data_IF_140221880118
#
_entry.id   IF_140221880118
#
_cell.length_a   1.000
_cell.length_b   1.000
_cell.length_c   1.000
_cell.angle_alpha   90.00
_cell.angle_beta   90.00
_cell.angle_gamma   90.00
#
_symmetry.space_group_name_H-M   'P 1'
#
loop_
_entity.id
_entity.type
_entity.pdbx_description
1 polymer ?
#
# COMPACT_ATOMS: atom_id res chain seq x y z
N UNK A 1 -2.64 2.48 7.46
CA UNK A 1 -2.24 3.84 7.47
C UNK A 1 -2.93 4.34 6.11
N UNK A 2 -3.96 5.53 6.20
CA UNK A 2 -4.31 5.86 4.64
C UNK A 2 -3.66 7.73 5.05
N UNK A 3 -3.37 7.85 3.62
CA UNK A 3 -3.09 9.31 3.70
C UNK A 3 -4.34 10.22 3.26
N UNK A 4 -4.36 12.12 3.37
CA UNK A 4 -5.30 12.37 3.27
C UNK A 4 -5.43 12.48 1.58
N UNK A 5 -4.48 12.26 1.14
CA UNK A 5 -4.63 11.89 -0.91
C UNK A 5 -5.40 11.14 -1.04
N UNK A 6 -4.89 9.77 -0.64
CA UNK A 6 -5.55 8.53 -0.86
C UNK A 6 -7.03 8.43 -0.32
N UNK A 7 -7.75 9.12 0.86
CA UNK A 7 -8.73 9.16 1.54
C UNK A 7 -9.85 10.32 0.87
N UNK A 8 -9.16 11.33 0.25
CA UNK A 8 -10.14 12.23 -0.04
C UNK A 8 -10.18 12.24 -2.05
N UNK A 9 -9.33 11.43 -2.43
CA UNK A 9 -9.08 11.37 -4.25
C UNK A 9 -9.97 10.21 -4.91
N UNK A 10 -9.15 9.03 -3.88
CA UNK A 10 -9.98 7.87 -4.43
C UNK A 10 -11.26 7.91 -4.20
N UNK A 11 -12.00 7.08 -5.03
CA UNK A 11 -13.26 6.42 -4.98
C UNK A 11 -13.42 5.54 -3.53
N UNK A 12 -14.49 5.56 -2.46
CA UNK A 12 -14.39 4.96 -1.26
C UNK A 12 -14.61 3.05 -2.22
N UNK A 13 -15.29 2.80 -2.88
CA UNK A 13 -15.47 1.54 -3.76
C UNK A 13 -13.81 1.06 -4.31
N UNK A 14 -12.91 2.16 -5.18
CA UNK A 14 -11.90 1.97 -5.67
C UNK A 14 -10.66 1.73 -4.05
N UNK A 15 -10.94 2.37 -3.15
CA UNK A 15 -10.67 2.35 -2.18
C UNK A 15 -10.27 0.98 -1.40
N UNK A 16 -11.81 0.22 -1.43
CA UNK A 16 -11.74 -0.72 -0.37
C UNK A 16 -11.38 -1.97 -1.27
N UNK A 17 -11.34 -1.81 -3.16
CA UNK A 17 -10.32 -2.71 -4.01
C UNK A 17 -9.24 -2.49 -4.00
N UNK A 18 -8.64 -1.69 -3.60
CA UNK A 18 -7.06 -1.10 -3.40
C UNK A 18 -6.51 -1.78 -2.12
N UNK A 19 -6.88 -1.68 -0.71
CA UNK A 19 -7.03 -2.82 0.54
C UNK A 19 -7.17 -4.21 0.08
N UNK A 20 -7.57 -4.42 -0.46
CA UNK A 20 -8.31 -5.90 -0.86
C UNK A 20 -6.89 -6.39 -1.54
N UNK A 21 -6.84 -5.87 -2.49
CA UNK A 21 -5.94 -6.15 -3.79
C UNK A 21 -4.74 -6.29 -3.26
N UNK A 22 -4.48 -5.42 -2.21
CA UNK A 22 -3.15 -4.66 -2.11
C UNK A 22 -2.89 -6.61 -0.39
N UNK A 23 -3.49 -6.30 0.14
CA UNK A 23 -3.54 -7.13 1.13
C UNK A 23 -3.02 -8.79 0.72
N UNK A 24 -3.89 -9.03 -0.53
CA UNK A 24 -3.31 -10.32 -1.04
C UNK A 24 -1.98 -10.53 -1.72
N UNK A 25 -1.18 -9.71 -1.41
CA UNK A 25 0.04 -9.67 -1.89
C UNK A 25 1.03 -8.70 -1.06
N UNK A 26 0.59 -8.37 -0.12
CA UNK A 26 1.45 -8.16 1.08
C UNK A 26 2.15 -9.13 1.98
N UNK A 27 3.53 -9.32 1.76
CA UNK A 27 4.21 -10.21 2.67
C UNK A 27 5.59 -9.44 2.65
N UNK A 28 6.46 -9.88 3.76
CA UNK A 28 7.69 -9.28 4.21
C UNK A 28 8.59 -9.33 3.16
N UNK A 29 8.35 -9.75 1.67
CA UNK A 29 8.84 -9.94 0.57
C UNK A 29 8.48 -9.11 -0.17
N UNK A 30 7.35 -8.57 -0.51
CA UNK A 30 6.64 -7.42 -1.08
C UNK A 30 6.47 -6.26 -0.38
N UNK A 31 7.48 -5.09 -0.64
CA UNK A 31 8.08 -4.36 0.55
C UNK A 31 7.26 -2.74 0.00
N UNK A 32 6.81 -3.38 -1.41
CA UNK A 32 5.57 -1.93 -2.57
C UNK A 32 4.84 -2.73 -3.32
N UNK A 33 3.51 -2.17 -3.04
CA UNK A 33 2.91 -2.55 -4.14
C UNK A 33 2.44 -0.86 -5.16
N UNK A 34 2.28 -1.28 -6.10
CA UNK A 34 1.88 -0.31 -7.38
C UNK A 34 0.60 -0.59 -7.82
N UNK A 35 -0.36 0.13 -7.38
CA UNK A 35 -1.39 0.53 -8.97
C UNK A 35 -1.30 1.48 -9.82
N UNK A 36 -1.65 0.98 -10.75
CA UNK A 36 -1.14 2.18 -12.16
C UNK A 36 -2.29 2.48 -12.62
N UNK A 37 -3.01 3.61 -13.04
CA UNK A 37 -4.46 4.73 -13.74
C UNK A 37 -4.31 3.95 -15.47
N UNK A 38 -3.53 2.87 -15.75
CA UNK A 38 -3.68 2.30 -17.48
C UNK A 38 -3.90 1.19 -17.09
N UNK A 39 -3.88 0.36 -18.62
CA UNK A 39 -3.80 -1.17 -19.30
C UNK A 39 -2.52 -1.81 -19.43
N UNK A 40 -2.84 -2.74 -18.17
CA UNK A 40 -1.42 -3.95 -18.58
C UNK A 40 -1.81 -5.03 -17.63
N UNK A 41 -1.07 -6.16 -17.49
CA UNK A 41 -1.37 -7.19 -17.13
C UNK A 41 -0.06 -7.55 -15.04
N UNK A 42 -0.68 -7.75 -14.11
CA UNK A 42 -0.36 -7.85 -13.04
C UNK A 42 1.12 -8.58 -12.82
N UNK A 43 2.23 -7.92 -12.32
CA UNK A 43 3.53 -8.72 -12.49
C UNK A 43 4.54 -7.84 -11.07
N UNK A 44 5.26 -8.74 -11.17
CA UNK A 44 6.72 -8.28 -10.15
C UNK A 44 7.89 -7.45 -11.23
N UNK A 45 8.24 -6.38 -9.99
CA UNK A 45 9.31 -5.50 -10.57
C UNK A 45 10.40 -5.40 -9.49
N UNK A 46 11.61 -5.07 -9.65
CA UNK A 46 12.41 -4.46 -8.64
C UNK A 46 13.12 -6.27 -7.54
N UNK A 47 13.27 -7.11 -8.85
CA UNK A 47 13.82 -8.32 -8.41
C UNK A 47 12.75 -9.05 -7.47
N UNK A 48 11.14 -9.14 -7.50
CA UNK A 48 9.80 -9.46 -6.61
C UNK A 48 9.77 -8.46 -5.45
N UNK A 49 10.21 -7.48 -5.28
CA UNK A 49 9.75 -6.10 -4.20
C UNK A 49 8.93 -5.56 -4.23
N UNK A 50 8.67 -5.27 -5.25
CA UNK A 50 7.45 -4.30 -5.68
C UNK A 50 6.62 -5.22 -6.96
N UNK A 51 5.51 -5.15 -6.31
CA UNK A 51 4.02 -5.88 -7.18
C UNK A 51 3.48 -4.78 -7.96
N UNK A 52 2.88 -4.86 -9.15
CA UNK A 52 2.50 -4.23 -9.89
C UNK A 52 0.45 -4.40 -10.06
N UNK A 53 0.10 -3.82 -10.07
CA UNK A 53 -1.47 -3.49 -10.25
C UNK A 53 -1.95 -2.82 -11.58
N UNK A 54 -2.75 -3.11 -12.11
CA UNK A 54 -3.37 -2.30 -13.40
C UNK A 54 -5.11 -2.28 -13.26
N UNK A 55 -5.22 -0.72 -12.39
CA UNK A 55 -6.74 -0.33 -12.47
C UNK A 55 -6.93 0.51 -13.21
N UNK A 56 -7.32 0.33 -14.58
CA UNK A 56 -7.25 1.61 -15.49
C UNK A 56 -8.12 2.82 -15.15
N UNK A 57 -9.46 2.36 -14.26
CA UNK A 57 -10.69 3.12 -13.34
C UNK A 57 -9.74 3.99 -12.41
N UNK A 58 -8.87 4.03 -12.00
CA UNK A 58 -7.99 5.05 -11.46
C UNK A 58 -8.36 6.53 -11.45
N UNK A 59 -8.30 7.23 -11.07
CA UNK A 59 -8.30 8.59 -11.21
C UNK A 59 -6.95 8.79 -10.49
N UNK A 60 -5.63 8.73 -9.74
CA UNK A 60 -4.69 8.90 -9.71
C UNK A 60 -3.98 7.07 -9.87
N UNK A 61 -2.51 7.27 -10.15
CA UNK A 61 -1.99 6.26 -9.06
C UNK A 61 -1.66 6.13 -7.52
N UNK A 62 -1.41 4.78 -7.11
CA UNK A 62 -1.56 4.59 -5.98
C UNK A 62 -0.09 3.66 -5.28
N UNK A 63 0.15 4.08 -4.46
CA UNK A 63 1.26 3.52 -3.65
C UNK A 63 0.70 2.86 -2.34
N UNK A 64 1.33 1.46 -1.81
CA UNK A 64 0.96 0.91 -0.89
C UNK A 64 2.53 0.37 -0.23
N UNK A 65 2.97 0.79 0.54
CA UNK A 65 4.14 0.59 1.09
C UNK A 65 4.22 -0.28 2.36
N UNK A 66 4.98 -1.20 2.79
CA UNK A 66 4.91 -1.88 3.56
C UNK A 66 5.94 -1.43 4.70
N UNK A 67 5.80 -0.72 5.40
CA UNK A 67 6.89 -0.37 6.47
C UNK A 67 7.29 -1.29 7.87
N UNK A 68 8.87 -1.78 7.78
CA UNK A 68 9.07 -2.92 8.85
C UNK A 68 9.82 -2.04 9.93
N UNK A 69 8.71 -1.99 11.33
CA UNK A 69 9.46 -1.73 12.22
C UNK A 69 10.60 -2.77 12.90
N UNK A 70 10.80 -3.82 12.58
CA UNK A 70 11.48 -4.68 13.16
C UNK A 70 10.90 -5.20 14.41
N UNK A 71 10.12 -4.64 15.21
CA UNK A 71 9.48 -5.56 16.07
C UNK A 71 8.03 -4.92 16.70
N UNK A 72 7.23 -5.19 17.63
CA UNK A 72 5.83 -4.58 18.06
C UNK A 72 6.16 -3.59 18.85
N UNK A 73 7.07 -3.70 19.79
CA UNK A 73 7.73 -2.86 20.78
C UNK A 73 8.08 -1.66 20.39
N UNK A 74 8.83 -1.85 18.92
CA UNK A 74 9.37 -0.25 17.92
C UNK A 74 8.29 0.67 17.45
N UNK A 75 7.38 -0.52 17.01
CA UNK A 75 5.73 0.08 16.42
C UNK A 75 4.96 0.58 17.46
N UNK A 76 4.90 -0.24 18.40
CA UNK A 76 3.87 -0.03 19.13
C UNK A 76 4.47 1.84 19.90
N UNK A 77 5.74 1.84 20.33
CA UNK A 77 6.31 3.54 20.71
C UNK A 77 6.02 4.79 19.82
N UNK A 78 6.02 3.94 18.32
CA UNK A 78 6.29 4.78 17.09
C UNK A 78 4.48 5.22 17.21
N UNK A 79 3.81 4.66 16.97
CA UNK A 79 2.34 4.32 16.92
C UNK A 79 1.84 5.09 18.41
N UNK A 80 2.46 5.62 19.00
CA UNK A 80 1.40 5.93 20.31
C UNK A 80 0.43 4.76 21.17
N UNK A 81 0.53 3.89 20.72
CA UNK A 81 -0.29 2.62 21.71
C UNK A 81 -0.58 1.31 21.13
N UNK A 82 -0.56 0.53 22.03
CA UNK A 82 0.25 -1.09 21.99
C UNK A 82 -0.32 -1.53 20.63
N UNK A 83 0.40 -2.56 20.02
CA UNK A 83 0.06 -3.23 18.66
C UNK A 83 0.94 -4.59 18.82
N UNK A 84 0.71 -5.63 18.46
CA UNK A 84 1.37 -6.77 18.18
C UNK A 84 1.72 -6.34 16.96
N UNK A 85 1.58 -6.02 16.13
CA UNK A 85 1.96 -5.99 14.55
C UNK A 85 3.58 -5.18 14.78
N UNK A 86 3.90 -5.73 13.95
CA UNK A 86 5.53 -4.95 13.07
C UNK A 86 5.72 -4.38 12.06
N UNK A 87 3.98 -4.48 11.34
CA UNK A 87 4.35 -3.60 10.19
C UNK A 87 3.17 -2.53 10.05
N UNK A 88 3.26 -1.57 9.39
CA UNK A 88 2.39 -0.70 8.35
C UNK A 88 2.58 -0.97 6.80
N UNK A 89 1.18 -1.02 6.48
CA UNK A 89 0.76 -0.61 5.33
C UNK A 89 0.72 1.21 4.95
N UNK A 90 1.41 1.57 4.60
CA UNK A 90 0.74 2.83 4.28
C UNK A 90 0.43 3.11 3.18
N UNK A 91 -0.75 3.69 2.55
CA UNK A 91 -1.42 3.57 1.31
C UNK A 91 -1.45 5.09 0.64
N UNK A 92 -0.97 5.70 0.00
CA UNK A 92 -0.74 6.82 -0.53
C UNK A 92 -1.20 6.94 -2.41
N UNK A 93 -1.07 8.07 -2.71
CA UNK A 93 -1.27 9.05 -3.56
C UNK A 93 -0.03 9.03 -4.67
N UNK A 94 0.93 9.10 -5.59
CA UNK A 94 1.91 8.56 -6.05
C UNK A 94 2.57 9.92 -5.52
N UNK A 95 2.15 11.12 -5.86
CA UNK A 95 2.87 12.49 -5.64
C UNK A 95 3.07 12.67 -4.72
N UNK A 96 2.02 11.70 -3.14
CA UNK A 96 2.79 12.28 -1.91
C UNK A 96 3.83 11.18 -1.35
N UNK A 97 4.40 10.77 -1.89
CA UNK A 97 5.43 9.75 -1.70
C UNK A 97 7.10 10.33 -2.00
#
# INVERSE_FOLDING_TARGET
MFTIGFRSEIPPDLQAKIITLAMSKLSPETDFIVFRNETGEPHYEDEGRTYVFYLPELPKKVYVKLDDFGSPEELSKWAGYPTKARYVATYMLAEEY
#
